data_IF_091610423255
#
_entry.id   IF_091610423255
#
_cell.length_a   1.000
_cell.length_b   1.000
_cell.length_c   1.000
_cell.angle_alpha   90.00
_cell.angle_beta   90.00
_cell.angle_gamma   90.00
#
_symmetry.space_group_name_H-M   'P 1'
#
loop_
_entity.id
_entity.type
_entity.pdbx_description
1 polymer ?
#
# COMPACT_ATOMS: atom_id res chain seq x y z
N UNK A 1 33.88 2.26 -3.06
CA UNK A 1 34.18 0.69 -2.43
C UNK A 1 33.13 0.89 -1.31
N UNK A 2 33.55 1.99 -0.34
CA UNK A 2 33.15 1.75 0.77
C UNK A 2 31.45 1.56 1.26
N UNK A 3 31.07 3.25 0.61
CA UNK A 3 30.02 3.69 0.14
C UNK A 3 29.14 2.76 -0.16
N UNK A 4 29.35 1.62 -1.40
CA UNK A 4 28.28 1.23 -2.32
C UNK A 4 28.30 0.08 -1.40
N UNK A 5 28.90 -0.19 -0.18
CA UNK A 5 28.74 -1.27 0.29
C UNK A 5 27.78 -1.20 1.32
N UNK A 6 27.82 0.29 2.46
CA UNK A 6 26.75 0.20 3.63
C UNK A 6 25.66 0.52 2.62
N UNK A 7 25.31 1.21 1.14
CA UNK A 7 24.45 1.11 0.13
C UNK A 7 23.73 -0.19 0.48
N UNK A 8 24.59 -1.24 0.08
CA UNK A 8 23.68 -2.37 -0.17
C UNK A 8 23.46 -2.92 1.12
N UNK A 9 24.44 -2.83 2.51
CA UNK A 9 23.50 -3.54 3.52
C UNK A 9 22.17 -2.70 4.08
N UNK A 10 21.98 -1.16 3.67
CA UNK A 10 20.46 -0.71 3.44
C UNK A 10 19.52 -1.29 2.82
N UNK A 11 19.78 -1.59 1.43
CA UNK A 11 19.05 -2.16 0.88
C UNK A 11 18.93 -3.58 1.04
N UNK A 12 20.00 -4.19 1.81
CA UNK A 12 19.11 -5.42 2.34
C UNK A 12 18.53 -5.78 3.40
N UNK A 13 18.67 -4.70 4.37
CA UNK A 13 17.96 -4.44 5.39
C UNK A 13 16.17 -4.25 5.16
N UNK A 14 16.24 -3.59 3.61
CA UNK A 14 14.87 -2.99 3.75
C UNK A 14 14.27 -4.58 3.26
N UNK A 15 14.93 -5.48 2.47
CA UNK A 15 14.26 -6.59 2.00
C UNK A 15 14.17 -7.51 3.13
N UNK A 16 14.70 -7.71 4.13
CA UNK A 16 14.51 -8.43 5.44
C UNK A 16 13.68 -7.94 6.38
N UNK A 17 13.41 -6.78 6.63
CA UNK A 17 12.18 -5.99 7.25
C UNK A 17 10.79 -7.10 7.02
N UNK A 18 10.50 -7.35 8.14
CA UNK A 18 9.41 -8.13 8.33
C UNK A 18 7.83 -7.62 8.30
N UNK A 19 7.78 -6.03 8.95
CA UNK A 19 6.63 -5.03 8.97
C UNK A 19 6.40 -4.96 6.70
N UNK A 20 7.55 -5.33 6.09
CA UNK A 20 6.89 -4.86 4.96
C UNK A 20 6.70 -6.04 4.24
N UNK A 21 6.03 -7.00 4.84
CA UNK A 21 5.84 -8.02 4.18
C UNK A 21 4.27 -7.89 4.08
N UNK A 22 3.42 -8.52 2.48
CA UNK A 22 2.49 -8.39 2.50
C UNK A 22 2.16 -9.73 3.04
N UNK A 23 0.79 -9.57 4.24
CA UNK A 23 0.70 -11.12 4.74
C UNK A 23 -0.33 -11.91 3.89
N UNK A 24 -1.14 -11.85 3.20
CA UNK A 24 -1.72 -12.05 2.30
C UNK A 24 -1.20 -12.80 1.01
N UNK A 25 -0.47 -12.18 0.28
CA UNK A 25 0.71 -12.84 -0.82
C UNK A 25 1.72 -13.41 -0.99
N UNK A 26 2.10 -12.84 0.44
CA UNK A 26 3.67 -13.25 1.38
C UNK A 26 4.71 -12.25 0.77
N UNK A 27 4.25 -11.23 -0.09
CA UNK A 27 5.33 -10.94 -1.07
C UNK A 27 5.75 -9.61 -0.33
N UNK A 28 7.42 -9.94 0.16
CA UNK A 28 8.33 -8.98 0.85
C UNK A 28 8.32 -7.67 -0.20
N UNK A 29 9.22 -6.62 0.41
CA UNK A 29 9.82 -5.59 0.09
C UNK A 29 10.88 -5.85 -0.65
N UNK A 30 10.88 -5.52 -1.96
CA UNK A 30 12.45 -5.81 -2.59
C UNK A 30 13.40 -4.41 -3.28
N UNK A 31 14.13 -3.94 -2.81
CA UNK A 31 15.19 -3.25 -3.10
C UNK A 31 15.81 -3.25 -3.98
N UNK A 32 15.42 -3.11 -5.72
CA UNK A 32 16.02 -3.54 -6.80
C UNK A 32 17.10 -2.76 -7.19
N UNK A 33 17.31 -1.90 -6.25
CA UNK A 33 18.79 -0.29 -6.22
C UNK A 33 19.51 0.09 -5.09
N UNK A 34 20.46 -0.39 -4.90
CA UNK A 34 21.44 -0.34 -3.75
C UNK A 34 21.07 1.11 -3.45
N UNK A 35 20.73 2.40 -4.43
CA UNK A 35 21.06 3.88 -3.82
C UNK A 35 19.50 3.94 -2.82
N UNK A 36 18.89 2.69 -2.81
CA UNK A 36 17.45 3.68 -2.86
C UNK A 36 17.00 4.20 -1.68
N UNK A 37 18.10 4.01 -0.31
CA UNK A 37 17.89 4.85 0.82
C UNK A 37 17.96 6.13 0.41
N UNK A 38 19.13 6.51 -0.49
CA UNK A 38 19.14 8.18 0.27
C UNK A 38 18.17 8.67 -1.26
N UNK A 39 17.51 7.84 -2.45
CA UNK A 39 16.69 8.52 -3.20
C UNK A 39 15.18 8.60 -2.00
N UNK A 40 14.82 7.33 -1.31
CA UNK A 40 14.01 7.68 -0.46
C UNK A 40 13.84 8.53 0.45
N UNK A 41 15.23 9.47 1.17
CA UNK A 41 15.74 10.35 1.98
C UNK A 41 15.18 11.68 1.41
N UNK A 42 14.81 12.04 0.18
CA UNK A 42 14.86 12.91 -0.44
C UNK A 42 13.58 13.09 -1.41
N UNK A 43 12.51 12.68 -1.30
CA UNK A 43 11.23 12.07 -1.70
C UNK A 43 10.20 13.67 -1.33
N UNK A 44 10.10 14.23 -2.52
CA UNK A 44 8.96 15.41 -1.92
C UNK A 44 7.76 15.28 -2.49
N UNK A 45 7.63 14.44 -3.11
CA UNK A 45 6.15 14.47 -3.48
C UNK A 45 6.08 12.80 -4.63
N UNK A 46 4.65 12.26 -3.65
CA UNK A 46 4.12 10.61 -4.16
C UNK A 46 3.21 10.84 -4.92
N UNK A 47 3.49 10.64 -6.35
CA UNK A 47 2.78 10.18 -7.56
C UNK A 47 2.03 8.87 -7.60
N UNK A 48 0.86 8.56 -7.35
CA UNK A 48 -0.37 7.58 -6.87
C UNK A 48 -1.01 7.67 -8.25
N UNK A 49 -0.80 6.13 -8.78
CA UNK A 49 -1.80 5.72 -9.27
C UNK A 49 -3.34 5.52 -8.57
N UNK A 50 -4.48 5.25 -8.82
CA UNK A 50 -5.73 5.55 -8.25
C UNK A 50 -5.97 3.53 -8.17
N UNK A 51 -6.07 3.19 -9.76
CA UNK A 51 -6.46 1.92 -9.33
C UNK A 51 -5.36 1.08 -9.44
N UNK A 52 -5.37 -0.33 -8.33
CA UNK A 52 -4.15 -1.09 -8.27
C UNK A 52 -3.59 -0.49 -7.17
N UNK A 53 -3.49 0.90 -6.91
CA UNK A 53 -2.44 1.53 -5.53
C UNK A 53 -3.57 1.65 -4.53
N UNK A 54 -4.44 2.65 -4.81
CA UNK A 54 -5.49 3.02 -4.10
C UNK A 54 -6.31 2.16 -3.84
N UNK A 55 -7.02 1.80 -4.47
CA UNK A 55 -8.37 0.73 -4.74
C UNK A 55 -7.72 -0.25 -5.20
N UNK A 56 -8.58 -1.13 -4.20
CA UNK A 56 -8.85 -2.49 -4.91
C UNK A 56 -9.70 -2.29 -5.82
N UNK A 57 -9.82 -3.84 -6.97
CA UNK A 57 -10.81 -3.45 -7.69
C UNK A 57 -12.14 -4.21 -7.31
N UNK A 58 -12.44 -3.80 -6.54
CA UNK A 58 -13.42 -4.91 -5.37
C UNK A 58 -14.50 -3.67 -5.19
N UNK A 59 -15.39 -3.91 -6.03
CA UNK A 59 -16.89 -2.71 -5.75
C UNK A 59 -17.82 -3.18 -4.68
N UNK A 60 -18.09 -2.38 -3.41
CA UNK A 60 -19.15 -3.43 -2.41
C UNK A 60 -20.45 -2.20 -2.67
N UNK A 61 -21.41 -3.18 -2.49
CA UNK A 61 -22.86 -2.07 -2.30
C UNK A 61 -22.89 -1.88 -0.96
N UNK A 62 -22.69 -0.63 -0.94
CA UNK A 62 -22.68 0.17 1.13
C UNK A 62 -23.79 0.58 0.89
N UNK A 63 -24.84 1.36 0.23
CA UNK A 63 -26.15 2.38 0.84
C UNK A 63 -26.86 2.72 -0.20
N UNK A 64 -28.01 2.84 -0.45
CA UNK A 64 -28.64 3.49 -1.22
C UNK A 64 -29.64 4.19 -0.62
N UNK A 65 -30.74 4.62 -1.29
CA UNK A 65 -31.56 5.94 -0.93
C UNK A 65 -33.31 5.51 -1.99
N UNK A 66 -34.05 5.25 -1.78
CA UNK A 66 -35.04 5.03 -2.17
C UNK A 66 -36.29 5.81 -1.69
N UNK A 67 -36.98 6.55 -2.59
CA UNK A 67 -38.20 7.50 -1.91
C UNK A 67 -37.75 8.40 -0.12
N UNK A 68 -36.71 8.84 -0.71
CA UNK A 68 -36.18 9.28 0.70
C UNK A 68 -35.80 8.55 1.98
N UNK A 69 -36.30 7.34 1.51
CA UNK A 69 -35.46 6.03 2.79
C UNK A 69 -34.21 5.93 2.44
N UNK A 70 -33.43 5.94 3.43
CA UNK A 70 -31.89 5.43 3.17
C UNK A 70 -31.79 3.91 3.73
N UNK A 71 -31.20 3.22 3.25
CA UNK A 71 -30.65 1.67 3.46
C UNK A 71 -29.64 1.79 3.76
N UNK A 72 -28.76 0.97 4.68
CA UNK A 72 -27.42 0.56 4.84
C UNK A 72 -27.25 1.28 6.03
N UNK A 73 -26.41 0.78 6.89
CA UNK A 73 -25.63 1.17 8.26
C UNK A 73 -24.79 2.11 8.21
N UNK A 74 -24.80 3.04 9.37
CA UNK A 74 -24.05 4.63 9.72
C UNK A 74 -22.52 3.95 8.91
N UNK A 75 -21.86 2.97 8.99
CA UNK A 75 -20.42 2.42 8.48
C UNK A 75 -20.73 2.04 7.33
N UNK A 76 -21.23 2.34 6.23
CA UNK A 76 -21.22 1.98 4.98
C UNK A 76 -22.03 0.76 4.82
N UNK A 77 -21.99 -0.15 5.28
CA UNK A 77 -22.35 -1.66 4.61
C UNK A 77 -23.90 -2.18 4.40
N UNK A 78 -23.86 -2.45 3.70
CA UNK A 78 -25.39 -3.37 3.37
C UNK A 78 -25.91 -4.25 4.27
N UNK A 79 -26.93 -3.57 4.65
CA UNK A 79 -27.48 -4.30 5.83
C UNK A 79 -27.87 -6.12 5.02
N UNK A 80 -27.11 -7.16 5.51
CA UNK A 80 -27.08 -8.30 5.32
C UNK A 80 -28.77 -8.51 6.32
N UNK A 81 -29.73 -8.98 5.33
CA UNK A 81 -30.71 -9.60 5.99
C UNK A 81 -30.65 -11.28 6.27
#
# INVERSE_FOLDING_TARGET
VSLDLVKSLYAKFIDWDKQMVDVETGTSANATNTAISEDLGQVEYILTDKTGTLTENKMIFKRCCIAGTFFGNENGDAVRG
#
